data_IF_302712031152
#
_entry.id   IF_302712031152
#
_cell.length_a   1.000
_cell.length_b   1.000
_cell.length_c   1.000
_cell.angle_alpha   90.00
_cell.angle_beta   90.00
_cell.angle_gamma   90.00
#
_symmetry.space_group_name_H-M   'P 1'
#
loop_
_entity.id
_entity.type
_entity.pdbx_description
1 polymer ?
#
# COMPACT_ATOMS: atom_id res chain seq x y z
N UNK A 1 -12.11 -1.40 -1.24
CA UNK A 1 -12.33 -0.15 -0.94
C UNK A 1 -13.79 0.39 -1.25
N UNK A 2 -14.18 0.90 -0.35
CA UNK A 2 -15.81 1.98 -0.21
C UNK A 2 -16.46 0.59 -0.35
N UNK A 3 -16.77 -0.32 0.24
CA UNK A 3 -17.83 -0.41 -0.37
C UNK A 3 -18.92 0.53 0.77
N UNK A 4 -19.68 0.84 0.20
CA UNK A 4 -20.67 1.94 0.41
C UNK A 4 -21.37 1.76 1.71
N UNK A 5 -21.47 2.47 3.35
CA UNK A 5 -21.63 1.86 3.98
C UNK A 5 -23.29 1.47 4.48
N UNK A 6 -23.84 1.60 2.82
CA UNK A 6 -25.35 1.35 3.12
C UNK A 6 -25.54 -0.09 2.36
N UNK A 7 -24.85 -0.75 2.32
CA UNK A 7 -24.59 -2.16 1.64
C UNK A 7 -24.13 -3.42 2.42
N UNK A 8 -23.87 -3.06 3.88
CA UNK A 8 -23.74 -4.54 4.87
C UNK A 8 -25.03 -4.78 5.38
N UNK A 9 -25.90 -4.35 4.67
CA UNK A 9 -27.39 -5.20 5.00
C UNK A 9 -27.13 -6.70 3.98
N UNK A 10 -27.19 -7.74 4.81
CA UNK A 10 -27.61 -9.12 4.30
C UNK A 10 -28.41 -9.30 3.45
N UNK A 11 -27.90 -9.62 2.02
CA UNK A 11 -28.55 -9.76 1.09
C UNK A 11 -29.78 -11.04 1.25
N UNK A 12 -30.00 -11.89 1.82
CA UNK A 12 -30.69 -12.57 2.31
C UNK A 12 -31.93 -11.87 3.40
N UNK A 13 -33.03 -11.76 2.87
CA UNK A 13 -34.54 -11.83 3.25
C UNK A 13 -35.09 -10.49 3.37
N UNK A 14 -34.88 -10.04 2.00
CA UNK A 14 -36.08 -9.04 1.81
C UNK A 14 -37.93 -9.20 1.79
N UNK A 15 -37.91 -9.75 2.97
CA UNK A 15 -39.61 -10.06 2.73
C UNK A 15 -39.95 -8.71 3.34
N UNK A 16 -41.15 -8.23 2.75
CA UNK A 16 -41.98 -7.05 2.93
C UNK A 16 -42.50 -6.59 4.66
N UNK A 17 -42.31 -7.99 5.57
CA UNK A 17 -43.28 -7.65 6.62
C UNK A 17 -42.13 -7.47 7.86
N UNK A 18 -41.32 -6.37 8.06
CA UNK A 18 -40.43 -5.87 9.06
C UNK A 18 -40.72 -4.65 9.46
N UNK A 19 -41.96 -4.64 10.20
CA UNK A 19 -42.53 -3.40 10.94
C UNK A 19 -42.00 -3.09 12.43
N UNK A 20 -40.58 -3.97 12.46
CA UNK A 20 -39.82 -3.35 13.71
C UNK A 20 -38.04 -3.73 13.47
N UNK A 21 -38.06 -3.28 12.92
CA UNK A 21 -36.38 -2.91 12.49
C UNK A 21 -35.96 -1.93 13.34
N UNK A 22 -35.16 -2.29 14.42
CA UNK A 22 -34.32 -0.60 14.64
C UNK A 22 -33.66 0.12 14.22
N UNK A 23 -34.04 0.92 13.38
CA UNK A 23 -33.54 2.13 12.60
C UNK A 23 -32.81 2.66 13.21
N UNK A 24 -31.21 2.48 12.95
CA UNK A 24 -30.14 2.88 13.60
C UNK A 24 -30.47 4.83 13.59
N UNK A 25 -29.91 5.29 14.54
CA UNK A 25 -29.77 6.82 14.05
C UNK A 25 -29.01 6.83 13.25
N UNK A 26 -29.05 7.51 12.01
CA UNK A 26 -27.94 7.97 11.42
C UNK A 26 -27.35 9.60 11.74
N UNK A 27 -26.03 9.27 12.10
CA UNK A 27 -24.98 10.33 12.13
C UNK A 27 -24.65 11.73 11.09
N UNK A 28 -25.97 11.87 10.39
CA UNK A 28 -26.17 12.68 9.38
C UNK A 28 -24.60 13.85 9.33
N UNK A 29 -24.71 14.85 10.29
CA UNK A 29 -23.33 15.24 10.18
C UNK A 29 -22.34 15.10 10.29
N UNK A 30 -21.70 13.89 10.47
CA UNK A 30 -20.44 12.77 10.19
C UNK A 30 -20.37 12.60 9.00
N UNK A 31 -21.54 11.93 8.16
CA UNK A 31 -21.17 12.00 6.58
C UNK A 31 -21.66 13.09 5.70
N UNK A 32 -21.89 14.01 6.36
CA UNK A 32 -22.01 15.35 5.49
C UNK A 32 -19.94 15.63 5.67
N UNK A 33 -19.26 15.70 6.44
CA UNK A 33 -18.10 15.86 6.62
C UNK A 33 -17.42 14.93 5.21
N UNK A 34 -17.72 13.80 5.59
CA UNK A 34 -17.15 12.86 4.93
C UNK A 34 -17.43 12.90 3.15
N UNK A 35 -18.50 13.20 2.43
CA UNK A 35 -18.42 13.92 1.48
C UNK A 35 -17.82 15.01 1.15
N UNK A 36 -17.68 15.79 1.92
CA UNK A 36 -17.06 17.11 1.59
C UNK A 36 -15.24 16.88 1.57
N UNK A 37 -15.10 16.27 2.22
CA UNK A 37 -13.72 16.54 3.00
C UNK A 37 -12.55 14.97 2.08
N UNK A 38 -13.30 13.93 2.16
CA UNK A 38 -12.78 12.55 1.13
C UNK A 38 -12.21 12.66 -0.09
N UNK A 39 -13.41 13.53 -0.39
CA UNK A 39 -12.94 13.58 -2.02
C UNK A 39 -11.66 14.76 -2.28
N UNK A 40 -11.69 15.58 -1.74
CA UNK A 40 -10.58 16.40 -2.14
C UNK A 40 -9.21 15.71 -1.38
N UNK A 41 -9.41 14.94 -0.70
CA UNK A 41 -8.12 14.09 0.10
C UNK A 41 -8.02 12.99 -0.71
N UNK A 42 -8.62 12.70 -1.90
CA UNK A 42 -8.80 11.02 -2.22
C UNK A 42 -7.87 11.84 -3.43
N UNK A 43 -8.13 12.98 -4.37
CA UNK A 43 -8.06 13.77 -5.38
C UNK A 43 -6.37 14.28 -4.97
N UNK A 44 -6.12 15.07 -4.44
CA UNK A 44 -4.72 15.88 -4.23
C UNK A 44 -3.70 14.29 -3.78
N UNK A 45 -4.08 13.01 -2.90
CA UNK A 45 -3.30 11.66 -2.90
C UNK A 45 -3.08 11.51 -4.34
N UNK A 46 -4.32 11.33 -5.10
CA UNK A 46 -3.76 10.57 -6.26
C UNK A 46 -2.95 11.64 -7.52
N UNK A 47 -3.06 13.27 -7.42
CA UNK A 47 -1.99 14.36 -8.07
C UNK A 47 -0.80 13.57 -7.56
N UNK A 48 -0.59 13.83 -6.19
CA UNK A 48 0.75 13.44 -5.77
C UNK A 48 1.36 12.25 -5.87
N UNK A 49 0.77 11.18 -6.00
CA UNK A 49 1.06 10.14 -6.15
C UNK A 49 1.27 9.69 -7.47
N UNK A 50 0.78 9.92 -8.73
CA UNK A 50 0.76 10.03 -9.76
C UNK A 50 2.30 10.68 -10.34
N UNK A 51 2.06 11.80 -9.92
CA UNK A 51 3.60 12.63 -10.46
C UNK A 51 4.37 11.88 -9.83
N UNK A 52 4.75 11.67 -8.52
CA UNK A 52 5.75 10.86 -7.66
C UNK A 52 5.92 9.36 -8.59
N UNK A 53 5.14 8.50 -8.92
CA UNK A 53 5.42 7.28 -9.40
C UNK A 53 5.78 7.17 -10.82
N UNK A 54 5.30 8.38 -11.46
CA UNK A 54 5.42 8.65 -13.17
C UNK A 54 7.16 8.83 -12.94
N UNK A 55 7.59 9.53 -12.04
CA UNK A 55 9.01 9.96 -12.10
C UNK A 55 9.12 8.80 -11.46
N UNK A 56 9.74 7.94 -10.77
CA UNK A 56 10.15 7.18 -10.21
C UNK A 56 10.41 6.07 -11.46
N UNK A 57 9.11 5.48 -12.80
CA UNK A 57 9.57 5.06 -13.82
C UNK A 57 10.25 5.76 -14.73
N UNK A 58 9.84 6.67 -14.70
CA UNK A 58 10.91 8.11 -15.31
C UNK A 58 12.01 8.01 -15.58
N UNK A 59 12.56 7.92 -14.47
CA UNK A 59 13.95 8.49 -13.92
C UNK A 59 14.78 6.55 -13.97
N UNK A 60 14.21 5.71 -13.49
CA UNK A 60 14.68 4.15 -13.74
C UNK A 60 14.87 3.40 -15.02
N UNK A 61 13.29 4.14 -16.38
CA UNK A 61 13.23 4.02 -17.81
C UNK A 61 14.69 4.58 -18.70
N UNK A 62 15.19 5.99 -18.04
CA UNK A 62 16.16 6.78 -18.33
C UNK A 62 17.76 6.21 -18.37
N UNK A 63 17.50 5.46 -16.98
CA UNK A 63 19.07 5.29 -16.24
C UNK A 63 19.48 3.74 -17.00
N UNK A 64 20.95 4.31 -17.55
CA UNK A 64 21.43 3.24 -18.67
C UNK A 64 22.51 2.66 -17.80
N UNK A 65 22.61 2.92 -16.26
CA UNK A 65 23.00 1.55 -15.41
C UNK A 65 22.38 0.33 -15.18
N UNK A 66 23.11 -0.57 -13.99
CA UNK A 66 22.62 -1.75 -14.09
C UNK A 66 22.07 -1.50 -12.80
N UNK A 67 20.16 -2.11 -12.75
CA UNK A 67 19.39 -2.59 -11.66
C UNK A 67 19.94 -2.93 -10.80
N UNK A 68 19.45 -2.55 -9.76
CA UNK A 68 19.95 -3.71 -8.38
C UNK A 68 18.55 -4.57 -8.25
N UNK A 69 18.04 -5.78 -7.63
CA UNK A 69 17.38 -6.66 -7.23
C UNK A 69 15.96 -5.52 -6.83
N UNK A 70 16.24 -5.04 -5.79
CA UNK A 70 15.33 -4.32 -5.18
C UNK A 70 14.61 -2.83 -5.97
N UNK A 71 15.34 -2.69 -6.97
CA UNK A 71 14.95 -1.63 -7.65
C UNK A 71 14.41 -2.14 -8.66
N UNK A 72 14.35 -3.56 -9.30
CA UNK A 72 13.24 -3.95 -9.99
C UNK A 72 12.32 -4.31 -9.38
N UNK A 73 11.73 -4.62 -8.30
CA UNK A 73 10.86 -4.84 -7.17
C UNK A 73 9.87 -3.62 -6.91
N UNK A 74 11.06 -2.53 -6.76
CA UNK A 74 10.39 -0.70 -6.44
C UNK A 74 10.20 -0.20 -7.91
N UNK A 75 10.38 -0.52 -8.75
CA UNK A 75 9.93 -0.49 -10.47
C UNK A 75 8.23 -0.82 -10.40
N UNK A 76 8.12 -2.05 -10.22
CA UNK A 76 6.89 -2.59 -10.51
C UNK A 76 5.81 -2.57 -9.29
N UNK A 77 6.26 -1.76 -8.05
CA UNK A 77 5.77 -1.42 -7.01
C UNK A 77 5.04 0.09 -7.66
N UNK A 78 5.86 1.37 -8.15
CA UNK A 78 5.40 2.01 -8.78
C UNK A 78 4.23 1.96 -9.71
N UNK A 79 4.64 0.86 -10.89
CA UNK A 79 3.77 0.28 -11.53
C UNK A 79 2.13 0.12 -10.91
N UNK A 80 2.33 -1.03 -10.27
CA UNK A 80 1.08 -1.40 -9.29
C UNK A 80 0.22 0.09 -9.04
N UNK A 81 1.28 0.52 -8.13
CA UNK A 81 0.41 2.01 -7.77
C UNK A 81 -0.44 3.13 -8.68
N UNK A 82 0.34 3.25 -9.90
CA UNK A 82 -0.01 3.93 -11.52
C UNK A 82 -1.31 3.73 -11.45
N UNK A 83 -1.22 1.60 -11.37
CA UNK A 83 -2.53 1.29 -12.30
C UNK A 83 -4.00 1.97 -11.05
N UNK A 84 -3.02 1.63 -9.79
CA UNK A 84 -4.24 2.13 -9.38
C UNK A 84 -4.90 3.66 -8.53
N UNK A 85 -4.02 4.08 -8.87
CA UNK A 85 -3.84 5.74 -8.66
C UNK A 85 -5.49 6.29 -10.05
N UNK A 86 -5.04 5.75 -10.86
CA UNK A 86 -5.76 5.70 -12.47
C UNK A 86 -7.19 5.46 -12.23
N UNK A 87 -7.35 4.82 -10.90
CA UNK A 87 -8.88 4.49 -10.45
C UNK A 87 -9.37 5.32 -9.36
N UNK A 88 -8.20 5.92 -8.43
CA UNK A 88 -9.05 6.85 -7.37
C UNK A 88 -9.74 8.25 -7.93
N UNK A 89 -9.62 9.32 -9.28
CA UNK A 89 -10.52 9.99 -9.14
C UNK A 89 -12.41 9.61 -9.39
N UNK A 90 -12.49 7.83 -10.10
CA UNK A 90 -13.86 7.52 -9.58
C UNK A 90 -14.14 7.43 -8.24
N UNK A 91 -13.69 7.12 -7.37
CA UNK A 91 -13.84 6.79 -6.21
C UNK A 91 -14.01 7.84 -5.22
N UNK A 92 -12.80 9.29 -5.50
CA UNK A 92 -13.76 10.36 -5.09
C UNK A 92 -15.09 10.86 -5.74
N UNK A 93 -15.15 10.46 -6.96
CA UNK A 93 -16.63 11.00 -7.01
C UNK A 93 -17.41 10.24 -6.61
N UNK A 94 -17.64 8.90 -6.60
CA UNK A 94 -18.29 8.11 -5.95
C UNK A 94 -18.49 8.35 -4.79
N UNK A 95 -17.91 8.85 -4.14
CA UNK A 95 -17.84 9.77 -2.73
C UNK A 95 -18.50 11.02 -2.56
N UNK A 96 -18.34 11.58 -3.45
CA UNK A 96 -19.00 13.25 -3.70
C UNK A 96 -20.44 13.34 -4.02
N UNK A 97 -21.01 12.04 -4.69
CA UNK A 97 -22.09 12.05 -5.93
C UNK A 97 -22.98 10.75 -4.45
N UNK A 98 -22.62 10.65 -2.81
CA UNK A 98 -22.85 9.75 -1.93
C UNK A 98 -23.14 8.60 -2.14
N UNK A 99 -22.29 7.92 -3.23
CA UNK A 99 -21.90 6.68 -3.46
C UNK A 99 -22.81 6.24 -4.54
N UNK A 100 -23.73 7.40 -5.64
CA UNK A 100 -24.19 7.13 -5.99
C UNK A 100 -23.46 6.88 -7.80
N UNK A 101 -23.54 5.95 -8.10
CA UNK A 101 -22.36 5.22 -9.64
C UNK A 101 -22.53 5.50 -10.71
N UNK A 102 -21.95 6.87 -11.54
CA UNK A 102 -22.69 6.78 -12.74
C UNK A 102 -22.49 6.58 -13.88
N UNK A 103 -20.87 5.38 -13.49
CA UNK A 103 -20.45 5.47 -14.83
C UNK A 103 -20.18 3.78 -15.23
N UNK A 104 -21.60 2.93 -14.62
CA UNK A 104 -21.73 1.98 -15.49
C UNK A 104 -21.08 0.89 -14.95
N UNK A 105 -21.38 -0.77 -15.38
CA UNK A 105 -21.05 -1.88 -14.61
C UNK A 105 -19.30 -2.20 -15.00
N UNK A 106 -19.03 -1.82 -16.56
CA UNK A 106 -17.43 -1.92 -16.62
C UNK A 106 -16.46 -1.09 -15.71
N UNK A 107 -16.76 -0.05 -15.79
CA UNK A 107 -16.09 1.06 -14.68
C UNK A 107 -16.21 0.12 -13.13
N UNK A 108 -17.17 0.22 -12.86
CA UNK A 108 -17.54 -0.79 -11.39
C UNK A 108 -16.88 -1.74 -11.18
N UNK A 109 -16.62 -2.71 -12.50
CA UNK A 109 -15.48 -4.11 -12.10
C UNK A 109 -14.26 -3.51 -12.08
N UNK A 110 -13.77 -2.71 -12.82
CA UNK A 110 -12.53 -2.54 -13.55
C UNK A 110 -11.34 -1.83 -12.42
N UNK A 111 -12.41 -0.47 -12.03
CA UNK A 111 -11.76 0.04 -10.42
C UNK A 111 -11.55 -0.90 -9.44
N UNK A 112 -12.47 -1.54 -9.28
CA UNK A 112 -12.87 -2.34 -8.06
C UNK A 112 -11.66 -3.42 -8.14
N UNK A 113 -11.46 -4.41 -9.65
CA UNK A 113 -10.34 -5.47 -9.34
C UNK A 113 -9.10 -4.91 -9.85
N UNK A 114 -8.36 -3.40 -10.14
CA UNK A 114 -7.74 -2.84 -10.55
C UNK A 114 -7.03 -2.32 -8.79
N UNK A 115 -8.18 -1.89 -7.72
CA UNK A 115 -7.81 -1.89 -6.53
C UNK A 115 -7.68 -3.29 -5.79
N UNK A 116 -8.17 -4.08 -6.26
CA UNK A 116 -7.50 -5.63 -5.45
C UNK A 116 -6.19 -6.16 -6.14
N UNK A 117 -5.72 -5.39 -7.23
CA UNK A 117 -4.59 -6.01 -7.72
C UNK A 117 -3.56 -4.99 -7.47
N UNK A 118 -3.95 -3.93 -6.86
CA UNK A 118 -2.63 -2.92 -6.59
C UNK A 118 -2.22 -3.73 -5.32
N UNK A 119 -3.55 -3.97 -4.22
CA UNK A 119 -2.81 -4.25 -2.94
C UNK A 119 -2.22 -5.69 -2.80
N UNK A 120 -2.69 -6.73 -3.63
CA UNK A 120 -1.99 -8.17 -3.07
C UNK A 120 -0.54 -7.67 -4.32
N UNK A 121 -0.62 -7.29 -5.29
CA UNK A 121 1.14 -6.88 -6.13
C UNK A 121 2.21 -6.41 -5.13
N UNK A 122 1.46 -5.33 -4.55
CA UNK A 122 2.11 -4.19 -3.78
C UNK A 122 2.76 -5.14 -2.46
N UNK A 123 1.62 -5.67 -1.65
CA UNK A 123 2.24 -6.21 -0.59
C UNK A 123 3.07 -7.47 -0.43
N UNK A 124 3.27 -8.45 -1.74
CA UNK A 124 4.09 -9.13 -2.08
C UNK A 124 4.99 -8.98 -2.51
N UNK A 125 5.36 -7.62 -2.67
CA UNK A 125 6.55 -6.76 -3.71
C UNK A 125 7.47 -6.77 -2.44
N UNK A 126 6.58 -5.98 -1.74
CA UNK A 126 7.31 -5.52 -0.03
C UNK A 126 7.94 -6.85 0.37
N UNK A 127 7.00 -7.90 0.82
CA UNK A 127 7.91 -8.97 0.85
C UNK A 127 9.27 -9.59 0.52
N UNK A 128 8.73 -9.46 -1.13
CA UNK A 128 10.07 -10.27 -1.83
C UNK A 128 11.51 -9.00 -1.74
N UNK A 129 11.02 -7.58 -1.68
CA UNK A 129 12.09 -7.03 -1.12
C UNK A 129 12.46 -7.28 0.32
N UNK A 130 11.82 -7.03 1.43
CA UNK A 130 12.11 -7.60 2.48
C UNK A 130 12.95 -8.94 2.19
N UNK A 131 12.73 -9.96 1.55
CA UNK A 131 13.76 -11.39 1.38
C UNK A 131 14.82 -11.11 1.06
N UNK A 132 15.04 -10.38 -0.18
CA UNK A 132 15.71 -9.91 -0.98
C UNK A 132 16.72 -9.79 -0.04
N UNK A 133 16.93 -8.44 1.19
CA UNK A 133 17.66 -7.83 2.01
C UNK A 133 17.64 -8.61 3.07
N UNK A 134 16.49 -9.41 3.48
CA UNK A 134 16.98 -10.69 3.86
C UNK A 134 18.36 -11.60 4.03
N UNK A 135 18.18 -12.40 2.75
CA UNK A 135 19.16 -12.74 1.94
C UNK A 135 20.93 -12.33 1.81
N UNK A 136 21.16 -10.92 1.88
CA UNK A 136 21.55 -9.66 1.50
C UNK A 136 22.62 -10.21 2.95
N UNK A 137 21.64 -9.93 3.72
CA UNK A 137 22.66 -9.82 5.50
C UNK A 137 22.86 -10.94 6.07
N UNK A 138 22.04 -11.85 6.20
CA UNK A 138 21.90 -13.04 6.85
C UNK A 138 22.80 -14.01 6.49
N UNK A 139 22.62 -14.30 4.98
CA UNK A 139 23.19 -15.13 4.11
C UNK A 139 23.80 -14.99 2.92
N UNK A 140 25.51 -14.15 3.56
CA UNK A 140 26.32 -13.81 2.50
C UNK A 140 26.72 -14.58 1.82
N UNK A 141 27.33 -15.65 2.19
CA UNK A 141 28.11 -16.82 1.65
C UNK A 141 27.35 -17.62 0.57
N UNK A 142 26.31 -18.36 1.00
CA UNK A 142 25.82 -19.27 0.38
C UNK A 142 24.93 -19.37 -0.48
N UNK A 143 24.27 -18.01 -0.86
CA UNK A 143 23.43 -17.02 -2.19
C UNK A 143 24.02 -16.42 -3.39
N UNK A 144 25.20 -16.87 -3.41
CA UNK A 144 25.41 -15.95 -4.84
C UNK A 144 24.60 -16.10 -5.94
N UNK A 145 24.35 -17.68 -6.31
CA UNK A 145 23.33 -18.07 -7.40
C UNK A 145 22.03 -17.62 -7.48
N UNK A 146 21.74 -17.70 -6.14
CA UNK A 146 20.19 -17.91 -6.10
C UNK A 146 19.69 -16.73 -6.44
N UNK A 147 20.88 -15.15 -6.09
CA UNK A 147 20.15 -13.81 -5.98
C UNK A 147 20.68 -13.52 -7.31
N UNK A 148 19.87 -13.79 -8.33
CA UNK A 148 19.62 -12.58 -9.73
C UNK A 148 18.59 -12.19 -10.32
N UNK A 149 19.44 -11.18 -11.67
CA UNK A 149 18.37 -10.49 -11.79
C UNK A 149 17.03 -11.29 -12.46
N UNK A 150 17.67 -12.54 -12.98
CA UNK A 150 16.40 -12.97 -13.66
C UNK A 150 15.23 -13.64 -13.06
N UNK A 151 15.98 -13.99 -12.18
CA UNK A 151 14.93 -14.31 -10.88
C UNK A 151 13.89 -13.52 -10.47
N UNK A 152 14.31 -12.81 -9.93
CA UNK A 152 13.96 -11.28 -9.45
C UNK A 152 13.10 -10.76 -10.19
N UNK A 153 12.98 -10.70 -11.40
CA UNK A 153 11.99 -10.64 -13.08
C UNK A 153 10.92 -11.67 -12.78
N UNK A 154 11.28 -12.84 -12.81
CA UNK A 154 10.36 -14.19 -12.79
C UNK A 154 9.52 -13.78 -11.14
N UNK A 155 9.93 -13.47 -10.17
CA UNK A 155 9.15 -13.39 -9.17
C UNK A 155 8.00 -12.33 -9.27
N UNK A 156 9.01 -11.49 -10.00
CA UNK A 156 7.57 -10.21 -10.56
C UNK A 156 6.56 -10.51 -11.58
N UNK A 157 6.58 -10.97 -12.18
CA UNK A 157 5.81 -11.46 -13.38
C UNK A 157 4.78 -12.44 -12.78
N UNK A 158 5.12 -13.90 -11.52
CA UNK A 158 4.76 -14.32 -10.53
C UNK A 158 3.78 -13.50 -9.78
N UNK A 159 4.10 -12.52 -9.24
CA UNK A 159 3.16 -11.68 -8.38
C UNK A 159 2.36 -10.28 -8.98
N UNK A 160 2.54 -10.37 -10.14
CA UNK A 160 1.26 -10.14 -11.18
C UNK A 160 0.30 -10.95 -11.98
N UNK A 161 0.67 -12.07 -12.00
CA UNK A 161 -0.15 -13.56 -12.55
C UNK A 161 -1.05 -13.85 -10.74
N UNK A 162 -0.26 -13.76 -9.85
CA UNK A 162 -1.31 -14.00 -8.69
C UNK A 162 -2.38 -12.44 -8.57
N UNK A 163 -1.70 -11.98 -8.41
CA UNK A 163 -2.50 -10.59 -8.13
C UNK A 163 -3.64 -10.43 -9.40
N UNK A 164 -3.77 -10.62 -10.63
CA UNK A 164 -4.54 -10.86 -11.64
C UNK A 164 -5.88 -11.87 -10.93
N UNK A 165 -4.99 -13.20 -10.66
CA UNK A 165 -6.09 -14.09 -10.17
C UNK A 165 -6.47 -14.09 -9.30
N UNK A 166 -6.25 -13.50 -8.00
CA UNK A 166 -7.13 -13.10 -6.48
C UNK A 166 -7.82 -11.96 -7.16
N UNK A 167 -7.74 -11.25 -8.18
CA UNK A 167 -8.51 -9.59 -7.99
C UNK A 167 -9.94 -10.33 -9.18
N UNK A 168 -9.93 -11.18 -9.65
CA UNK A 168 -11.29 -12.14 -10.74
C UNK A 168 -12.36 -12.14 -9.76
N UNK A 169 -12.36 -12.80 -8.61
CA UNK A 169 -13.48 -12.60 -7.51
C UNK A 169 -14.18 -11.62 -7.56
N UNK A 170 -13.60 -10.48 -7.28
CA UNK A 170 -13.82 -9.24 -6.92
C UNK A 170 -14.37 -8.32 -8.84
N UNK A 171 -13.73 -8.59 -10.17
CA UNK A 171 -14.49 -8.12 -11.08
C UNK A 171 -15.53 -9.04 -11.46
N UNK A 172 -15.75 -10.12 -11.17
CA UNK A 172 -16.62 -10.66 -11.31
C UNK A 172 -17.62 -10.66 -10.50
N UNK A 173 -18.00 -10.42 -9.39
CA UNK A 173 -19.06 -10.30 -8.18
C UNK A 173 -19.26 -8.80 -8.01
N UNK A 174 -18.40 -7.71 -8.67
CA UNK A 174 -18.74 -6.19 -8.82
C UNK A 174 -19.82 -5.72 -9.48
N UNK A 175 -20.66 -5.32 -9.42
CA UNK A 175 -22.33 -4.78 -10.31
C UNK A 175 -22.72 -3.78 -9.20
N UNK A 176 -23.38 -2.61 -10.38
CA UNK A 176 -24.31 -1.33 -10.36
C UNK A 176 -25.69 -2.04 -10.00
N UNK A 177 -25.84 -2.07 -8.48
CA UNK A 177 -26.96 -2.14 -8.34
C UNK A 177 -28.29 -0.59 -7.42
N UNK A 178 -29.19 -0.97 -8.07
CA UNK A 178 -30.48 0.15 -7.73
C UNK A 178 -30.81 -0.23 -6.38
N UNK A 179 -30.88 0.70 -5.17
CA UNK A 179 -30.83 0.51 -4.15
C UNK A 179 -32.17 1.69 -4.01
N UNK A 180 -33.42 1.22 -3.60
CA UNK A 180 -34.57 1.99 -3.78
C UNK A 180 -34.83 2.30 -2.12
N UNK A 181 -34.38 2.35 -1.44
CA UNK A 181 -34.46 2.67 0.07
C UNK A 181 -33.26 4.18 0.06
N UNK A 182 -32.45 4.14 -0.61
CA UNK A 182 -31.55 5.37 -0.88
C UNK A 182 -31.93 6.15 -2.09
N UNK A 183 -32.88 5.65 -3.12
CA UNK A 183 -32.80 5.96 -4.50
C UNK A 183 -31.52 6.05 -5.52
N UNK A 184 -30.60 5.54 -4.87
CA UNK A 184 -29.81 5.15 -5.98
C UNK A 184 -28.81 4.35 -6.35
N UNK A 185 -27.96 4.12 -7.53
CA UNK A 185 -27.74 3.24 -8.31
C UNK A 185 -26.16 2.97 -7.62
N UNK A 186 -25.70 1.71 -7.11
CA UNK A 186 -24.50 1.96 -5.60
C UNK A 186 -23.15 0.62 -6.80
N UNK A 187 -22.28 1.15 -6.53
CA UNK A 187 -21.35 -0.66 -7.40
C UNK A 187 -21.14 -1.00 -6.07
N UNK A 188 -21.40 -2.17 -5.86
CA UNK A 188 -21.85 -2.86 -5.00
C UNK A 188 -21.01 -4.86 -5.41
N UNK A 189 -20.41 -5.09 -4.18
CA UNK A 189 -20.31 -6.71 -4.51
C UNK A 189 -21.32 -7.51 -4.19
N UNK A 190 -22.06 -7.95 -5.45
CA UNK A 190 -22.91 -9.21 -5.19
C UNK A 190 -22.66 -10.87 -5.61
N UNK A 191 -22.57 -11.08 -4.00
CA UNK A 191 -21.81 -12.45 -4.12
C UNK A 191 -23.60 -13.60 -4.01
N UNK A 192 -23.31 -14.64 -4.58
CA UNK A 192 -24.30 -15.51 -4.57
C UNK A 192 -24.96 -15.91 -3.10
N UNK A 193 -23.90 -16.27 -1.66
CA UNK A 193 -24.87 -16.54 -0.55
C UNK A 193 -24.05 -15.50 0.27
N UNK A 194 -23.99 -15.37 1.46
CA UNK A 194 -23.63 -14.91 2.47
C UNK A 194 -22.18 -15.04 2.88
N UNK A 195 -22.47 -16.67 2.59
CA UNK A 195 -21.04 -17.25 2.82
C UNK A 195 -19.80 -16.74 1.98
N UNK A 196 -20.51 -16.74 0.76
CA UNK A 196 -19.24 -16.13 0.07
C UNK A 196 -18.56 -14.94 0.39
N UNK A 197 -19.34 -13.98 0.65
CA UNK A 197 -18.70 -12.90 0.95
C UNK A 197 -17.61 -12.70 2.69
N UNK A 198 -18.70 -13.67 3.42
CA UNK A 198 -17.86 -14.12 4.56
C UNK A 198 -16.12 -14.28 3.94
N UNK A 199 -16.41 -15.48 3.27
CA UNK A 199 -15.16 -16.37 2.75
C UNK A 199 -13.75 -15.30 2.31
N UNK A 200 -14.56 -14.51 1.25
CA UNK A 200 -13.97 -13.45 0.66
C UNK A 200 -13.17 -12.29 1.62
N UNK A 201 -13.58 -11.78 2.46
CA UNK A 201 -13.05 -10.74 3.24
C UNK A 201 -12.25 -11.93 3.90
N UNK A 202 -12.52 -13.14 4.42
CA UNK A 202 -11.66 -13.62 5.46
C UNK A 202 -10.52 -13.70 4.41
N UNK A 203 -10.27 -14.38 3.48
CA UNK A 203 -9.28 -14.64 2.68
C UNK A 203 -8.76 -13.29 2.29
N UNK A 204 -9.53 -12.23 2.34
CA UNK A 204 -8.83 -10.66 2.27
C UNK A 204 -7.67 -10.14 3.43
N UNK A 205 -8.52 -10.45 4.55
CA UNK A 205 -7.80 -9.90 5.55
C UNK A 205 -6.32 -11.57 6.18
N UNK A 206 -6.53 -12.26 5.74
CA UNK A 206 -5.38 -13.54 5.66
C UNK A 206 -4.62 -13.29 4.84
N UNK A 207 -4.48 -13.47 3.98
CA UNK A 207 -4.22 -13.54 2.25
C UNK A 207 -3.51 -12.14 1.59
N UNK A 208 -4.31 -11.74 2.12
CA UNK A 208 -4.10 -10.15 1.27
C UNK A 208 -3.29 -9.52 2.61
N UNK A 209 -3.12 -9.60 3.73
CA UNK A 209 -2.27 -8.66 4.72
C UNK A 209 -1.87 -9.49 5.99
N UNK A 210 -2.65 -10.26 6.99
CA UNK A 210 -1.52 -11.11 7.94
C UNK A 210 -0.83 -11.88 7.63
N UNK A 211 -0.74 -12.54 6.58
CA UNK A 211 0.41 -13.54 6.41
C UNK A 211 1.31 -13.13 5.59
N UNK A 212 1.26 -12.06 4.36
CA UNK A 212 2.25 -11.47 4.27
C UNK A 212 3.17 -10.14 5.18
N UNK A 213 2.31 -9.67 5.62
CA UNK A 213 2.76 -8.54 7.18
C UNK A 213 3.58 -9.38 8.00
N UNK A 214 3.23 -10.65 8.83
CA UNK A 214 3.54 -11.54 9.60
C UNK A 214 4.92 -11.80 8.90
N UNK A 215 5.33 -12.68 7.95
CA UNK A 215 6.04 -12.42 6.87
C UNK A 215 7.18 -11.49 7.22
N UNK A 216 7.19 -10.31 6.41
CA UNK A 216 7.72 -9.25 6.62
C UNK A 216 8.06 -8.55 7.89
N UNK A 217 7.27 -8.42 8.66
CA UNK A 217 7.79 -8.30 9.98
C UNK A 217 9.00 -9.29 10.75
N UNK A 218 9.10 -10.62 10.29
CA UNK A 218 9.79 -11.59 10.99
C UNK A 218 11.36 -11.18 10.08
N UNK A 219 11.30 -11.52 8.72
CA UNK A 219 11.91 -11.09 8.00
C UNK A 219 12.94 -9.90 8.36
N UNK A 220 12.15 -8.14 8.70
CA UNK A 220 12.80 -7.68 9.01
C UNK A 220 13.30 -7.70 10.39
N UNK A 221 12.89 -7.68 11.10
CA UNK A 221 13.16 -8.54 12.82
C UNK A 221 14.60 -9.37 12.45
N UNK A 222 14.86 -10.12 11.75
CA UNK A 222 15.93 -11.06 11.46
C UNK A 222 16.79 -9.75 10.25
N UNK A 223 16.69 -9.58 10.09
CA UNK A 223 17.72 -8.29 9.60
C UNK A 223 18.13 -7.10 10.78
N UNK A 224 17.60 -6.97 11.12
CA UNK A 224 17.97 -5.63 12.51
C UNK A 224 18.73 -6.60 13.53
N UNK A 225 18.27 -7.89 13.51
CA UNK A 225 19.29 -8.82 14.73
C UNK A 225 20.87 -9.07 14.15
N UNK A 226 20.50 -9.47 12.69
CA UNK A 226 22.09 -9.69 12.24
C UNK A 226 22.54 -8.61 11.85
N UNK A 227 22.11 -7.24 11.55
CA UNK A 227 22.77 -5.56 11.25
C UNK A 227 23.27 -5.55 12.80
N UNK A 228 22.66 -5.68 13.92
CA UNK A 228 23.24 -5.72 15.24
C UNK A 228 24.46 -6.39 15.64
N UNK A 229 24.16 -7.62 15.45
CA UNK A 229 25.81 -8.48 15.57
C UNK A 229 26.77 -8.23 14.49
N UNK A 230 26.70 -7.78 13.44
CA UNK A 230 28.03 -7.27 12.56
C UNK A 230 28.12 -6.01 13.04
N UNK A 231 27.74 -5.22 13.82
CA UNK A 231 28.50 -4.14 14.36
C UNK A 231 28.69 -4.13 15.63
N UNK A 232 28.69 -4.94 16.35
CA UNK A 232 28.91 -5.44 17.47
C UNK A 232 30.23 -6.12 17.40
N UNK A 233 30.71 -7.02 16.27
CA UNK A 233 31.91 -7.58 15.68
C UNK A 233 32.65 -6.79 15.33
N UNK A 234 32.28 -5.88 14.04
CA UNK A 234 32.82 -4.95 13.73
C UNK A 234 33.74 -3.90 14.47
N UNK A 235 32.87 -3.53 15.73
CA UNK A 235 33.46 -2.68 16.71
C UNK A 235 34.58 -3.29 17.65
N UNK A 236 34.67 -4.73 17.84
CA UNK A 236 35.59 -5.62 18.92
C UNK A 236 36.71 -5.62 17.50
N UNK A 237 36.30 -5.93 16.07
CA UNK A 237 37.52 -6.06 15.23
C UNK A 237 38.54 -4.67 14.71
N UNK A 238 37.97 -4.02 14.98
CA UNK A 238 38.17 -1.96 14.86
C UNK A 238 38.29 -1.56 13.36
N UNK A 239 37.56 -2.97 12.65
CA UNK A 239 37.54 -2.99 11.04
C UNK A 239 36.15 -1.96 10.48
N UNK A 240 36.42 -0.83 10.35
CA UNK A 240 35.82 -0.16 9.49
C UNK A 240 35.37 -0.32 7.91
N UNK A 241 34.31 -1.38 7.52
CA UNK A 241 34.18 -1.60 5.83
C UNK A 241 33.11 -0.31 5.10
N UNK A 242 33.64 0.76 4.66
CA UNK A 242 32.80 1.72 3.78
C UNK A 242 31.93 0.52 2.89
N UNK A 243 31.94 -0.43 2.75
CA UNK A 243 30.87 -1.16 2.03
C UNK A 243 29.57 -1.41 2.81
N UNK A 244 29.81 -1.48 4.46
CA UNK A 244 28.39 -2.13 5.07
C UNK A 244 27.73 -0.80 5.59
N UNK A 245 28.28 0.52 5.35
CA UNK A 245 27.35 1.88 5.48
C UNK A 245 26.70 2.02 4.73
N UNK A 246 27.14 1.69 3.64
CA UNK A 246 26.15 2.12 1.88
C UNK A 246 25.24 0.55 2.26
N UNK A 247 25.14 -0.24 2.22
CA UNK A 247 24.02 -1.50 2.56
C UNK A 247 23.11 -1.12 3.44
N UNK A 248 23.72 -0.74 5.27
CA UNK A 248 22.69 0.00 6.06
C UNK A 248 21.55 0.78 5.58
N UNK A 249 22.44 1.92 4.72
CA UNK A 249 21.33 3.19 4.24
C UNK A 249 20.26 2.29 3.13
N UNK A 250 20.72 1.42 2.69
CA UNK A 250 19.83 1.12 1.74
C UNK A 250 18.31 0.42 2.23
N UNK A 251 18.60 -0.22 3.80
CA UNK A 251 17.85 -1.46 4.34
C UNK A 251 17.39 -0.30 5.24
N UNK A 252 17.35 0.96 5.36
CA UNK A 252 16.76 1.47 6.32
C UNK A 252 15.81 2.23 5.40
N UNK A 253 15.77 2.58 4.00
CA UNK A 253 15.01 3.02 3.30
C UNK A 253 13.79 1.59 3.33
N UNK A 254 13.64 0.80 2.88
CA UNK A 254 13.48 -0.76 3.10
C UNK A 254 12.35 -0.65 4.31
N UNK A 255 13.16 -0.15 5.86
CA UNK A 255 12.30 -0.47 6.67
C UNK A 255 11.31 0.50 7.10
N UNK A 256 11.36 2.31 6.53
CA UNK A 256 10.59 2.90 6.59
C UNK A 256 9.52 2.52 5.73
N UNK A 257 9.54 1.85 4.21
CA UNK A 257 8.53 1.72 2.94
C UNK A 257 7.90 0.39 3.94
N UNK A 258 8.26 -0.33 4.92
CA UNK A 258 7.32 -1.62 4.96
C UNK A 258 6.50 -0.94 6.57
N UNK A 259 7.21 -0.31 7.59
CA UNK A 259 6.73 0.58 8.71
C UNK A 259 5.51 1.24 7.81
N UNK A 260 5.69 1.91 6.80
CA UNK A 260 4.41 3.52 6.37
C UNK A 260 3.55 2.25 5.91
N UNK A 261 3.49 0.83 4.83
CA UNK A 261 2.64 0.34 4.63
C UNK A 261 2.27 -0.27 5.76
N UNK A 262 2.31 -0.79 7.31
CA UNK A 262 1.75 -1.24 8.01
C UNK A 262 0.86 -0.40 8.69
N UNK A 263 1.18 0.63 9.26
CA UNK A 263 0.64 2.08 9.48
C UNK A 263 -0.26 2.63 8.86
N UNK A 264 -0.62 2.17 7.02
CA UNK A 264 -1.73 2.35 6.19
C UNK A 264 -2.51 1.54 6.16
N UNK A 265 -2.28 0.38 6.09
CA UNK A 265 -3.15 -0.67 5.78
C UNK A 265 -3.69 -1.43 7.15
N UNK A 266 -2.42 -1.35 8.28
CA UNK A 266 -3.10 -2.57 9.47
C UNK A 266 -4.53 -1.75 9.63
N UNK A 267 -5.12 -0.53 10.18
CA UNK A 267 -6.20 -0.09 10.45
C UNK A 267 -7.49 -0.75 9.76
N UNK A 268 -7.10 -0.40 8.27
CA UNK A 268 -8.45 -0.88 7.43
C UNK A 268 -8.25 -2.48 7.70
N UNK A 269 -7.35 -3.10 7.71
CA UNK A 269 -7.91 -4.56 7.87
C UNK A 269 -8.31 -4.83 9.13
N UNK A 270 -7.71 -4.09 10.59
CA UNK A 270 -8.80 -4.32 11.42
C UNK A 270 -10.10 -4.19 11.55
N UNK A 271 -10.66 -2.98 10.63
CA UNK A 271 -11.87 -2.53 10.49
C UNK A 271 -13.02 -3.89 9.60
N UNK A 272 -12.13 -4.28 8.61
CA UNK A 272 -12.64 -5.54 7.38
C UNK A 272 -12.99 -6.70 8.47
N UNK A 273 -11.88 -7.06 9.40
CA UNK A 273 -12.13 -8.11 10.41
C UNK A 273 -13.44 -8.12 11.58
N UNK A 274 -12.80 -6.49 12.04
CA UNK A 274 -14.75 -6.66 12.88
C UNK A 274 -15.76 -6.22 11.98
N UNK A 275 -15.72 -6.25 10.97
CA UNK A 275 -17.27 -6.49 10.28
C UNK A 275 -17.20 -7.79 9.56
N UNK A 276 -16.26 -8.98 9.86
CA UNK A 276 -16.98 -10.01 9.63
C UNK A 276 -17.24 -10.59 10.72
N UNK A 277 -16.99 -10.14 12.39
CA UNK A 277 -17.42 -10.46 13.50
C UNK A 277 -18.91 -10.03 13.40
N UNK A 278 -18.72 -9.03 12.96
CA UNK A 278 -20.62 -8.75 12.98
C UNK A 278 -20.77 -8.92 12.03
N UNK A 279 -20.98 -9.95 11.05
CA UNK A 279 -21.76 -10.53 10.17
C UNK A 279 -21.96 -11.90 10.98
N UNK A 280 -20.96 -12.35 11.39
CA UNK A 280 -20.56 -13.35 12.04
C UNK A 280 -21.74 -13.49 13.40
N UNK A 281 -22.72 -12.39 13.67
CA UNK A 281 -23.54 -11.88 14.84
C UNK A 281 -22.63 -12.03 16.43
N UNK A 282 -21.22 -11.79 16.21
CA UNK A 282 -20.82 -11.94 17.18
C UNK A 282 -20.15 -10.79 18.76
N UNK A 283 -20.40 -9.45 16.99
CA UNK A 283 -20.72 -8.11 17.74
C UNK A 283 -21.76 -7.83 17.12
N UNK A 284 -22.89 -7.27 18.02
CA UNK A 284 -24.22 -6.44 17.86
C UNK A 284 -24.49 -5.12 18.47
N UNK A 285 -25.57 -4.63 17.25
CA UNK A 285 -26.24 -3.13 17.61
C UNK A 285 -25.40 -2.15 16.95
N UNK A 286 -26.69 -1.41 16.88
CA UNK A 286 -26.34 0.00 15.91
C UNK A 286 -24.50 0.67 16.21
N UNK A 287 -24.05 0.77 17.12
CA UNK A 287 -22.92 1.37 17.70
C UNK A 287 -21.98 0.85 16.80
N UNK A 288 -22.07 -0.49 16.18
CA UNK A 288 -21.04 -1.23 15.97
C UNK A 288 -21.08 -1.10 14.19
N UNK A 289 -22.36 -0.98 13.96
CA UNK A 289 -22.58 -0.97 12.62
C UNK A 289 -22.20 0.74 11.73
N UNK A 290 -22.73 1.57 12.74
CA UNK A 290 -22.12 2.49 12.73
C UNK A 290 -20.80 3.00 12.64
N UNK A 291 -20.42 2.36 13.81
CA UNK A 291 -18.64 2.78 14.32
C UNK A 291 -17.76 1.88 12.63
N UNK A 292 -18.45 1.05 12.48
CA UNK A 292 -17.36 0.16 11.47
C UNK A 292 -17.66 0.56 9.74
N UNK A 293 -19.01 1.56 9.67
CA UNK A 293 -19.58 2.18 8.14
C UNK A 293 -18.40 3.09 8.23
N UNK A 294 -18.45 4.15 9.10
CA UNK A 294 -18.16 5.46 9.27
C UNK A 294 -16.36 5.20 9.35
N UNK A 295 -15.58 4.43 10.00
CA UNK A 295 -14.37 3.51 10.25
C UNK A 295 -13.65 3.04 8.79
N UNK A 296 -14.11 2.35 8.44
CA UNK A 296 -14.00 2.23 7.17
C UNK A 296 -14.02 2.82 5.83
N UNK A 297 -14.80 3.84 5.78
CA UNK A 297 -14.10 4.78 4.95
C UNK A 297 -12.88 5.83 5.21
N UNK A 298 -12.59 5.92 6.56
CA UNK A 298 -11.51 6.68 7.10
C UNK A 298 -10.34 5.99 6.72
N UNK A 299 -10.43 4.41 7.08
CA UNK A 299 -9.17 4.11 7.28
C UNK A 299 -9.21 3.03 6.02
N UNK A 300 -9.78 3.27 4.62
CA UNK A 300 -9.56 3.03 3.37
C UNK A 300 -8.84 3.95 3.07
N UNK A 301 -9.65 5.55 3.22
CA UNK A 301 -8.51 6.86 2.83
C UNK A 301 -7.29 6.64 3.83
N UNK A 302 -6.74 6.13 4.31
CA UNK A 302 -5.57 6.15 4.84
C UNK A 302 -4.81 5.47 4.73
N UNK A 303 -5.09 4.10 3.79
CA UNK A 303 -4.63 2.99 3.37
C UNK A 303 -4.09 2.87 1.70
N UNK A 304 -5.08 4.01 1.35
CA UNK A 304 -4.91 4.74 -0.28
C UNK A 304 -3.55 5.68 -0.27
N UNK A 305 -3.10 6.17 0.82
CA UNK A 305 -2.35 7.25 1.37
C UNK A 305 -1.06 6.39 0.65
N UNK A 306 -0.87 5.26 0.86
CA UNK A 306 0.38 4.17 1.02
C UNK A 306 0.77 4.43 -0.32
N UNK A 307 0.12 4.11 -1.29
CA UNK A 307 0.57 4.62 -3.17
C UNK A 307 1.34 5.96 -3.40
N UNK A 308 1.06 7.39 -2.77
CA UNK A 308 1.91 7.95 -3.08
C UNK A 308 2.98 8.22 -2.09
N UNK A 309 2.98 7.83 -1.05
CA UNK A 309 4.03 7.79 0.18
C UNK A 309 5.52 7.01 -0.47
N UNK A 310 5.49 5.91 -0.75
CA UNK A 310 6.81 5.54 -1.89
C UNK A 310 7.84 6.13 -2.14
N UNK A 311 6.84 7.24 -3.74
CA UNK A 311 7.87 7.94 -3.72
C UNK A 311 8.34 8.96 -3.36
N UNK A 312 7.99 9.74 -2.15
CA UNK A 312 8.03 10.67 -1.17
C UNK A 312 9.49 10.00 -0.44
N UNK A 313 9.17 9.03 -0.03
CA UNK A 313 10.64 8.08 0.76
C UNK A 313 11.49 8.13 0.06
N UNK A 314 11.20 7.58 -1.42
CA UNK A 314 12.50 7.77 -2.07
C UNK A 314 13.34 8.43 -2.34
N UNK A 315 13.03 9.91 -2.78
CA UNK A 315 13.12 11.13 -2.80
C UNK A 315 13.68 11.95 -1.53
N UNK A 316 13.04 11.50 -0.43
CA UNK A 316 13.80 12.29 1.26
C UNK A 316 15.24 11.61 1.79
N UNK A 317 14.98 9.89 2.02
CA UNK A 317 15.76 8.76 2.69
C UNK A 317 16.48 8.74 1.66
N UNK A 318 15.97 8.34 0.49
CA UNK A 318 16.72 7.40 -1.07
C UNK A 318 17.64 7.87 -1.22
N UNK A 319 18.43 8.19 -0.71
CA UNK A 319 20.08 8.59 -0.97
C UNK A 319 20.50 8.21 -2.81
N UNK A 320 20.26 6.90 -2.97
CA UNK A 320 20.55 6.41 -4.67
C UNK A 320 19.37 6.20 -5.42
N UNK A 321 18.66 6.50 -4.90
CA UNK A 321 17.53 7.46 -6.04
C UNK A 321 17.97 8.75 -6.30
N UNK A 322 17.75 9.48 -5.56
CA UNK A 322 18.45 10.98 -5.70
C UNK A 322 19.77 10.92 -6.55
N UNK A 323 20.67 10.42 -6.21
CA UNK A 323 22.10 10.21 -7.47
C UNK A 323 21.56 9.83 -8.69
N UNK A 324 20.39 8.89 -8.79
CA UNK A 324 20.01 8.45 -9.95
C UNK A 324 19.44 9.27 -10.82
N UNK A 325 18.64 9.97 -9.84
CA UNK A 325 17.98 11.43 -10.36
C UNK A 325 19.07 12.63 -11.06
N UNK A 326 19.80 12.79 -10.49
CA UNK A 326 20.45 14.30 -10.78
C UNK A 326 21.52 13.79 -12.01
N UNK A 327 21.68 12.26 -11.74
CA UNK A 327 22.80 11.74 -13.21
C UNK A 327 22.00 11.90 -14.43
N UNK A 328 20.60 10.96 -14.63
CA UNK A 328 19.98 11.08 -15.43
C UNK A 328 19.40 12.69 -16.09
N UNK A 329 19.32 13.47 -15.22
CA UNK A 329 19.06 14.95 -15.50
C UNK A 329 20.17 15.94 -16.13
N UNK A 330 21.45 15.11 -15.37
CA UNK A 330 22.41 15.75 -16.09
C UNK A 330 22.61 15.07 -17.43
N UNK A 331 22.32 14.36 -18.07
CA UNK A 331 22.45 13.44 -19.38
C UNK A 331 21.27 14.19 -20.16
N UNK A 332 20.69 14.62 -19.79
CA UNK A 332 19.53 15.17 -21.06
C UNK A 332 19.43 17.10 -20.64
N UNK A 333 20.28 17.35 -20.01
CA UNK A 333 20.51 19.10 -20.05
C UNK A 333 21.91 19.11 -20.51
N UNK A 334 22.32 18.87 -22.30
CA UNK A 334 23.56 19.09 -23.07
C UNK A 334 24.04 20.44 -22.49
N UNK A 335 25.02 20.40 -21.84
CA UNK A 335 26.40 21.42 -21.53
C UNK A 335 25.74 23.19 -21.81
N UNK A 336 25.30 23.72 -20.63
CA UNK A 336 25.05 25.20 -20.40
C UNK A 336 24.99 25.80 -18.94
N UNK A 337 25.04 24.62 -18.26
CA UNK A 337 25.21 24.87 -16.69
C UNK A 337 25.68 23.77 -16.17
N UNK A 338 27.26 24.33 -16.48
CA UNK A 338 28.60 23.89 -15.52
C UNK A 338 28.15 23.75 -13.76
N UNK A 339 27.17 22.65 -13.60
CA UNK A 339 27.02 22.63 -12.12
C UNK A 339 28.12 21.40 -11.55
N UNK A 340 29.28 21.93 -11.97
CA UNK A 340 30.87 21.29 -11.88
C UNK A 340 31.24 22.14 -10.30
N UNK A 341 30.47 22.84 -9.34
CA UNK A 341 31.21 23.46 -8.45
C UNK A 341 30.02 23.50 -7.07
N UNK A 342 28.55 22.40 -7.55
CA UNK A 342 28.09 21.74 -6.03
C UNK A 342 28.97 20.54 -5.59
N UNK A 343 30.16 20.53 -5.20
CA UNK A 343 30.83 19.45 -4.48
C UNK A 343 30.18 19.75 -3.01
N UNK A 344 28.99 19.07 -3.06
CA UNK A 344 28.27 18.34 -1.69
C UNK A 344 29.36 18.12 -0.92
N UNK A 345 30.30 18.97 -0.42
CA UNK A 345 30.66 18.90 0.73
C UNK A 345 30.10 19.07 2.03
N UNK A 346 29.87 17.68 2.09
CA UNK A 346 28.08 17.10 3.27
C UNK A 346 29.14 17.58 4.25
N UNK A 347 28.94 18.70 4.77
CA UNK A 347 28.61 19.35 6.49
C UNK A 347 27.65 18.63 6.60
N UNK A 348 28.03 17.50 7.43
CA UNK A 348 27.50 16.55 8.26
C UNK A 348 26.80 17.83 9.34
N UNK A 349 25.83 18.49 9.24
CA UNK A 349 25.43 19.24 10.04
C UNK A 349 23.63 19.49 9.76
N UNK A 350 23.01 18.91 10.00
CA UNK A 350 21.25 19.22 10.04
C UNK A 350 20.62 17.41 9.84
N UNK A 351 19.99 17.09 10.86
CA UNK A 351 18.97 15.94 11.21
C UNK A 351 19.70 15.36 12.25
N UNK A 352 20.21 15.29 13.60
CA UNK A 352 20.36 14.56 14.47
C UNK A 352 18.71 14.51 15.11
N UNK A 353 18.15 13.59 14.74
CA UNK A 353 16.51 14.40 15.14
C UNK A 353 16.69 12.60 16.57
N UNK A 354 17.45 12.38 17.01
CA UNK A 354 17.05 10.99 17.57
C UNK A 354 18.64 11.01 18.55
N UNK A 355 18.57 11.61 19.72
CA UNK A 355 19.92 11.57 20.60
C UNK A 355 19.75 10.55 21.33
N UNK A 356 20.41 9.70 20.71
CA UNK A 356 20.35 8.10 21.68
C UNK A 356 21.32 8.32 23.00
N UNK A 357 20.70 8.98 24.29
CA UNK A 357 21.22 9.37 25.12
C UNK A 357 21.77 8.21 25.90
N UNK A 358 23.15 7.53 25.83
CA UNK A 358 23.95 7.14 26.47
C UNK A 358 23.96 7.44 28.07
N UNK A 359 23.54 6.84 28.86
CA UNK A 359 23.81 7.06 30.52
C UNK A 359 22.97 5.27 30.76
N UNK A 360 24.49 5.02 31.02
CA UNK A 360 24.63 3.73 32.17
C UNK A 360 26.06 3.71 33.16
N UNK A 361 26.26 4.56 33.78
CA UNK A 361 27.05 4.54 34.64
C UNK A 361 26.67 2.80 35.50
#
# INVERSE_FOLDING_TARGET
MAESPLLNVPSSNWSENESNSTICPELDDWWKIIYSILPTYIDTICVIGMLGNVLVLFIYSLYKGSLKIAEIYLINLAAADLIFLMCLPFWAENIRNEFNWPYGNFLCRSTSAATSLNMYTSIYLLVAVSLDRYLTFVHTLSNRGIRNKTLAKGICLLLWVFGILVSIPTFTFRTVKHLPRWNISACTLDFPTPSWATAERLVFNIVGFALPSTAMVFLNFCIIHSLRENIREQRTLRTKSCKDHRDTKATRLIFIVVLMFLLCWTPYHLFTFLDVLLQMEVVKGCFWEELLNFGQQITSTLAITNSCINPVIYVFVGKYFRQKVLQVFSQLIPCGFSLSSVSLKEKSSYFNLFPVRSSLT
#
